data_IF_822949531588
#
_entry.id   IF_822949531588
#
_cell.length_a   1.000
_cell.length_b   1.000
_cell.length_c   1.000
_cell.angle_alpha   90.00
_cell.angle_beta   90.00
_cell.angle_gamma   90.00
#
_symmetry.space_group_name_H-M   'P 1'
#
loop_
_entity.id
_entity.type
_entity.pdbx_description
1 polymer ?
#
# COMPACT_ATOMS: atom_id res chain seq x y z
N UNK A 1 60.55 25.76 13.24
CA UNK A 1 61.08 25.36 15.08
C UNK A 1 59.48 24.65 15.04
N UNK A 2 59.17 23.33 14.88
CA UNK A 2 59.60 22.31 16.05
C UNK A 2 58.29 22.13 16.91
N UNK A 3 57.44 21.02 17.16
CA UNK A 3 57.25 19.53 16.28
C UNK A 3 55.80 18.96 16.93
N UNK A 4 55.13 18.40 16.10
CA UNK A 4 54.12 17.43 16.60
C UNK A 4 54.35 16.49 17.52
N UNK A 5 53.52 16.43 18.50
CA UNK A 5 53.33 15.01 18.47
C UNK A 5 52.10 14.27 18.46
N UNK A 6 52.52 13.13 17.95
CA UNK A 6 51.78 12.09 17.46
C UNK A 6 51.35 10.62 18.32
N UNK A 7 49.98 10.31 18.39
CA UNK A 7 49.67 8.86 19.30
C UNK A 7 50.93 7.46 19.10
N UNK A 8 50.81 7.03 19.94
CA UNK A 8 50.82 5.20 19.65
C UNK A 8 50.03 4.64 20.81
N UNK A 9 49.01 3.20 20.13
CA UNK A 9 48.45 2.31 20.31
C UNK A 9 49.14 1.32 21.67
N UNK A 10 47.90 0.53 21.87
CA UNK A 10 48.29 -0.44 22.22
C UNK A 10 46.79 -1.72 22.25
N UNK A 11 47.29 -2.71 21.76
CA UNK A 11 46.32 -3.21 20.97
C UNK A 11 45.81 -4.69 21.71
N UNK A 12 44.60 -5.34 21.41
CA UNK A 12 43.90 -6.43 21.89
C UNK A 12 44.54 -7.79 21.23
N UNK A 13 45.08 -8.26 22.86
CA UNK A 13 45.19 -9.58 22.80
C UNK A 13 46.18 -9.98 23.65
N UNK A 14 45.83 -10.94 25.06
CA UNK A 14 46.40 -11.85 25.45
C UNK A 14 45.85 -11.54 27.08
N UNK A 15 45.15 -12.42 27.51
CA UNK A 15 44.78 -13.57 28.30
C UNK A 15 45.44 -14.20 29.42
N UNK A 16 44.23 -14.54 30.37
CA UNK A 16 44.10 -15.23 31.41
C UNK A 16 45.34 -15.88 32.10
N UNK A 17 44.79 -15.19 33.69
CA UNK A 17 45.13 -16.57 34.82
C UNK A 17 45.37 -15.73 36.06
N UNK A 18 44.40 -15.58 37.11
CA UNK A 18 44.66 -16.93 38.13
C UNK A 18 43.10 -16.97 38.99
N UNK A 19 43.13 -18.34 39.30
CA UNK A 19 42.21 -18.37 40.43
C UNK A 19 42.43 -18.10 41.75
N UNK A 20 41.25 -17.74 42.58
CA UNK A 20 40.54 -18.66 44.21
C UNK A 20 41.73 -18.75 45.18
N UNK A 21 41.46 -18.15 46.41
CA UNK A 21 40.42 -18.33 47.29
C UNK A 21 40.85 -17.21 48.23
N UNK A 22 39.34 -17.13 48.76
CA UNK A 22 39.20 -16.78 50.29
C UNK A 22 39.86 -15.66 51.43
N UNK A 23 39.30 -15.17 52.08
CA UNK A 23 38.97 -14.41 53.29
C UNK A 23 37.77 -13.03 53.43
N UNK A 24 36.89 -13.67 54.34
CA UNK A 24 36.15 -12.08 54.94
C UNK A 24 36.06 -11.03 55.89
N UNK A 25 35.10 -10.38 54.87
CA UNK A 25 34.39 -9.24 55.71
C UNK A 25 33.44 -8.70 55.08
N UNK A 26 32.00 -8.52 56.00
CA UNK A 26 30.99 -8.61 55.64
C UNK A 26 30.64 -7.14 55.36
N UNK A 27 29.60 -6.67 54.99
CA UNK A 27 28.69 -5.57 55.14
C UNK A 27 27.67 -5.72 54.15
N UNK A 28 26.57 -5.96 54.06
CA UNK A 28 25.00 -5.45 54.25
C UNK A 28 25.02 -5.29 52.49
N UNK A 29 23.87 -6.27 51.71
CA UNK A 29 22.70 -6.15 51.26
C UNK A 29 21.63 -7.18 51.25
N UNK A 30 20.35 -7.39 50.96
CA UNK A 30 19.56 -8.46 51.13
C UNK A 30 19.09 -8.50 49.18
N UNK A 31 19.35 -9.98 48.66
CA UNK A 31 18.34 -10.60 47.56
C UNK A 31 17.20 -11.02 47.64
N UNK A 32 16.00 -10.06 46.73
CA UNK A 32 15.02 -9.94 46.68
C UNK A 32 14.84 -11.01 45.43
N UNK A 33 14.60 -12.52 45.78
CA UNK A 33 14.89 -13.78 44.64
C UNK A 33 14.03 -14.79 45.03
N UNK A 34 13.05 -14.37 46.38
CA UNK A 34 12.14 -15.33 46.91
C UNK A 34 10.74 -14.74 47.36
N UNK A 35 10.59 -13.96 47.28
CA UNK A 35 8.69 -13.12 47.24
C UNK A 35 8.40 -12.79 46.08
N UNK A 36 8.96 -12.98 44.95
CA UNK A 36 8.33 -12.56 43.56
C UNK A 36 7.91 -13.73 42.67
N UNK A 37 8.10 -14.91 43.09
CA UNK A 37 7.00 -16.57 43.08
C UNK A 37 6.17 -16.83 43.71
N UNK A 38 6.02 -16.55 44.79
CA UNK A 38 4.97 -16.57 46.14
C UNK A 38 3.54 -15.57 45.33
N UNK A 39 4.07 -14.17 45.24
CA UNK A 39 3.54 -13.47 44.44
C UNK A 39 2.93 -13.39 43.34
N UNK A 40 3.12 -14.94 42.26
CA UNK A 40 2.69 -15.34 40.64
C UNK A 40 1.87 -16.18 41.54
N UNK A 41 1.65 -16.88 42.55
CA UNK A 41 0.59 -17.92 42.67
C UNK A 41 -0.47 -17.56 43.48
N UNK A 42 -0.57 -16.34 44.02
CA UNK A 42 -1.36 -16.10 45.40
C UNK A 42 -2.71 -14.67 44.23
N UNK A 43 -2.16 -14.41 43.23
CA UNK A 43 -3.47 -12.92 42.62
C UNK A 43 -4.36 -13.78 42.11
N UNK A 44 -5.40 -14.73 42.23
CA UNK A 44 -6.45 -15.11 41.56
C UNK A 44 -7.85 -14.11 42.43
N UNK A 45 -8.11 -13.49 41.53
CA UNK A 45 -9.08 -12.05 41.23
C UNK A 45 -8.87 -10.93 42.05
N UNK A 46 -8.81 -9.78 40.79
CA UNK A 46 -8.74 -8.48 40.85
C UNK A 46 -8.55 -7.79 39.33
N UNK A 47 -8.93 -7.42 38.34
CA UNK A 47 -10.12 -6.65 37.99
C UNK A 47 -10.32 -6.13 36.76
N UNK A 48 -11.47 -5.97 35.95
CA UNK A 48 -11.46 -6.22 34.84
C UNK A 48 -11.61 -5.06 34.17
N UNK A 49 -10.20 -4.22 33.97
CA UNK A 49 -10.25 -3.03 33.48
C UNK A 49 -9.32 -2.35 33.00
N UNK A 50 -8.27 -2.70 31.99
CA UNK A 50 -7.33 -2.27 31.35
C UNK A 50 -7.26 -3.40 29.97
N UNK A 51 -7.37 -4.68 30.38
CA UNK A 51 -7.00 -5.33 29.05
C UNK A 51 -8.12 -4.92 27.63
N UNK A 52 -9.57 -4.63 28.17
CA UNK A 52 -10.35 -4.13 27.05
C UNK A 52 -10.20 -3.13 26.21
N UNK A 53 -9.13 -2.15 26.78
CA UNK A 53 -9.32 -0.53 26.39
C UNK A 53 -8.08 -0.54 24.81
N UNK A 54 -6.92 -1.62 25.22
CA UNK A 54 -6.42 -2.08 24.36
C UNK A 54 -6.29 -2.48 22.95
N UNK A 55 -7.34 -3.82 23.22
CA UNK A 55 -8.01 -4.43 22.26
C UNK A 55 -9.02 -3.71 21.63
N UNK A 56 -9.40 -2.54 22.27
CA UNK A 56 -10.52 -1.70 21.51
C UNK A 56 -10.19 -0.85 20.42
N UNK A 57 -9.14 0.00 20.69
CA UNK A 57 -8.08 0.74 19.66
C UNK A 57 -7.68 0.00 18.64
N UNK A 58 -7.12 -1.49 18.88
CA UNK A 58 -6.83 -2.39 17.66
C UNK A 58 -7.45 -2.71 16.79
N UNK A 59 -8.59 -2.86 17.23
CA UNK A 59 -9.92 -3.30 16.74
C UNK A 59 -10.62 -2.66 15.82
N UNK A 60 -10.15 -1.01 15.99
CA UNK A 60 -11.07 -0.16 15.71
C UNK A 60 -10.76 -0.15 13.65
N UNK A 61 -9.11 -0.19 13.27
CA UNK A 61 -8.93 -0.25 12.00
C UNK A 61 -9.29 -1.47 11.47
N UNK A 62 -9.41 -2.78 12.06
CA UNK A 62 -10.10 -3.92 11.63
C UNK A 62 -11.37 -4.22 11.52
N UNK A 63 -12.39 -3.10 12.10
CA UNK A 63 -13.65 -2.97 12.24
C UNK A 63 -14.38 -2.07 10.80
N UNK A 64 -13.14 -1.95 9.82
CA UNK A 64 -13.29 -0.79 8.58
C UNK A 64 -13.47 -2.05 7.60
N UNK A 65 -12.70 -3.16 7.76
CA UNK A 65 -12.89 -4.12 6.41
C UNK A 65 -13.94 -4.91 6.57
N UNK A 66 -14.42 -4.37 5.40
CA UNK A 66 -15.65 -6.06 4.65
C UNK A 66 -15.22 -6.77 3.88
N UNK A 67 -15.57 -8.07 4.23
CA UNK A 67 -15.44 -9.51 2.98
C UNK A 67 -16.47 -9.24 2.20
N UNK A 68 -17.41 -8.10 1.97
CA UNK A 68 -17.96 -8.08 0.90
C UNK A 68 -17.32 -6.83 -0.24
N UNK A 69 -17.62 -7.30 -1.42
CA UNK A 69 -16.88 -6.66 -2.29
C UNK A 69 -17.53 -5.56 -2.70
N UNK A 70 -16.93 -4.80 -3.24
CA UNK A 70 -17.13 -3.33 -3.66
C UNK A 70 -18.32 -3.33 -4.78
N UNK A 71 -17.98 -4.09 -5.60
CA UNK A 71 -18.92 -4.55 -6.18
C UNK A 71 -19.77 -5.52 -6.39
N UNK A 72 -20.75 -5.91 -5.49
CA UNK A 72 -20.87 -6.89 -4.83
C UNK A 72 -23.07 -6.58 -5.20
N UNK A 73 -23.62 -7.66 -5.04
CA UNK A 73 -24.84 -7.34 -6.24
C UNK A 73 -25.67 -6.54 -5.36
N UNK A 74 -25.51 -6.79 -3.31
CA UNK A 74 -26.26 -5.29 -3.02
C UNK A 74 -25.45 -4.17 -2.72
N UNK A 75 -24.73 -4.12 -3.47
CA UNK A 75 -23.33 -2.85 -2.99
C UNK A 75 -24.74 -1.43 -3.15
N UNK A 76 -25.55 -1.70 -4.41
CA UNK A 76 -26.30 0.08 -4.82
C UNK A 76 -27.23 0.04 -3.38
N UNK A 77 -27.58 -1.42 -2.80
CA UNK A 77 -28.75 -0.91 -1.61
C UNK A 77 -27.99 -0.23 -0.71
N UNK A 78 -26.79 -0.33 -0.38
CA UNK A 78 -25.77 -0.28 1.01
C UNK A 78 -25.35 1.37 0.63
N UNK A 79 -25.14 1.57 -0.90
CA UNK A 79 -24.81 2.90 -1.38
C UNK A 79 -25.75 4.08 -0.88
N UNK A 80 -27.48 3.26 -1.29
CA UNK A 80 -28.22 4.56 -1.17
C UNK A 80 -28.24 4.40 0.09
N UNK A 81 -28.44 3.89 1.48
CA UNK A 81 -28.58 3.84 2.67
C UNK A 81 -27.51 5.27 2.93
N UNK A 82 -25.76 4.77 2.61
CA UNK A 82 -25.02 5.74 2.94
C UNK A 82 -25.24 6.90 2.15
N UNK A 83 -26.15 7.10 1.04
CA UNK A 83 -26.36 8.80 0.82
C UNK A 83 -27.82 8.94 1.65
N UNK A 84 -28.78 8.35 2.23
CA UNK A 84 -29.66 8.59 3.14
C UNK A 84 -29.11 9.35 4.44
N UNK A 85 -28.49 8.55 5.15
CA UNK A 85 -27.47 9.22 6.34
C UNK A 85 -26.66 10.15 5.86
N UNK A 86 -26.07 10.63 4.72
CA UNK A 86 -25.41 11.66 4.21
C UNK A 86 -26.23 12.76 4.48
N UNK A 87 -27.03 12.54 3.51
CA UNK A 87 -27.98 13.74 3.50
C UNK A 87 -28.46 14.37 4.80
N UNK A 88 -29.31 13.20 6.08
CA UNK A 88 -29.38 14.11 6.96
C UNK A 88 -28.47 14.26 7.65
N UNK A 89 -27.00 14.22 7.80
CA UNK A 89 -26.14 15.15 7.77
C UNK A 89 -25.68 16.24 7.29
N UNK A 90 -25.89 16.64 5.83
CA UNK A 90 -25.82 18.27 5.59
C UNK A 90 -27.19 18.51 5.90
N UNK A 91 -28.37 18.14 6.01
CA UNK A 91 -30.13 18.82 6.59
C UNK A 91 -29.43 19.21 7.65
N UNK A 92 -29.15 18.43 8.73
CA UNK A 92 -28.45 18.97 10.17
C UNK A 92 -27.32 20.00 10.29
N UNK A 93 -27.03 20.84 8.70
CA UNK A 93 -25.82 21.71 8.94
C UNK A 93 -24.53 21.41 8.87
N UNK A 94 -23.99 19.60 8.40
CA UNK A 94 -23.21 19.22 8.16
C UNK A 94 -21.95 18.81 9.39
N UNK A 95 -20.91 18.99 9.57
CA UNK A 95 -20.19 18.63 10.47
C UNK A 95 -19.32 20.10 10.51
N UNK A 96 -18.64 20.66 11.70
CA UNK A 96 -17.62 21.47 11.74
C UNK A 96 -16.38 21.55 10.89
N UNK A 97 -15.72 22.14 10.75
CA UNK A 97 -14.18 22.66 10.65
C UNK A 97 -13.24 22.09 11.43
N UNK A 98 -12.42 21.11 11.23
CA UNK A 98 -11.72 20.78 12.39
C UNK A 98 -10.49 22.15 11.94
N UNK A 99 -10.16 23.28 13.15
CA UNK A 99 -9.49 24.15 12.62
C UNK A 99 -7.72 23.54 12.66
N UNK A 100 -6.73 24.29 11.84
CA UNK A 100 -5.23 24.09 12.02
C UNK A 100 -5.12 24.49 13.47
N UNK A 101 -4.11 23.13 13.75
CA UNK A 101 -3.76 23.66 14.95
C UNK A 101 -2.46 23.82 15.08
N UNK A 102 -1.61 24.54 15.94
CA UNK A 102 -0.30 25.01 16.42
C UNK A 102 1.03 23.92 16.12
N UNK A 103 0.47 22.94 16.55
CA UNK A 103 0.59 21.55 17.35
C UNK A 103 0.68 20.06 16.55
N UNK A 104 0.47 19.00 16.14
CA UNK A 104 0.43 17.70 15.43
C UNK A 104 -1.06 17.30 16.74
N UNK A 105 -1.90 17.48 16.45
CA UNK A 105 -2.96 16.59 16.89
C UNK A 105 -2.56 14.86 17.33
N UNK A 106 -2.36 14.44 18.26
CA UNK A 106 -1.73 13.15 18.67
C UNK A 106 -1.87 12.83 20.32
N UNK A 107 -2.18 11.50 20.67
CA UNK A 107 -2.28 11.17 21.74
C UNK A 107 -1.87 11.64 23.16
N UNK A 108 -2.03 12.39 24.01
CA UNK A 108 -1.84 13.24 25.17
C UNK A 108 -1.72 14.57 24.69
N UNK A 109 -1.83 14.72 23.84
CA UNK A 109 -1.79 16.74 23.69
C UNK A 109 -3.77 16.99 24.06
N UNK A 110 -3.53 18.56 24.23
CA UNK A 110 -4.26 19.35 25.22
C UNK A 110 -4.61 20.69 24.07
N UNK A 111 -5.71 20.76 23.15
CA UNK A 111 -5.98 21.95 22.29
C UNK A 111 -6.89 22.16 22.30
N UNK A 112 -7.78 23.53 22.08
CA UNK A 112 -9.04 23.57 21.72
C UNK A 112 -9.35 23.22 20.76
N UNK A 113 -8.55 22.98 19.23
CA UNK A 113 -9.15 22.27 18.23
C UNK A 113 -9.59 20.92 18.16
N UNK A 114 -9.31 19.94 19.15
CA UNK A 114 -9.46 18.96 19.73
C UNK A 114 -11.03 18.51 19.79
N UNK A 115 -11.76 19.92 20.28
CA UNK A 115 -13.50 19.84 20.92
C UNK A 115 -13.90 19.68 19.03
N UNK A 116 -13.57 20.58 17.86
CA UNK A 116 -13.94 20.63 16.76
C UNK A 116 -13.60 19.11 16.56
N UNK A 117 -12.42 18.69 16.73
CA UNK A 117 -12.35 17.16 15.85
C UNK A 117 -13.14 16.07 16.40
N UNK A 118 -13.00 16.57 17.91
CA UNK A 118 -14.24 15.28 18.69
C UNK A 118 -15.77 15.40 17.98
N UNK A 119 -16.28 16.99 17.81
CA UNK A 119 -18.36 17.04 17.12
C UNK A 119 -17.75 16.47 15.78
N UNK A 120 -16.50 17.03 14.89
CA UNK A 120 -16.20 16.52 13.13
C UNK A 120 -16.58 14.23 13.54
N UNK A 121 -16.08 13.64 14.43
CA UNK A 121 -16.13 12.65 14.83
C UNK A 121 -17.08 11.77 14.94
N UNK A 122 -17.56 12.94 15.87
CA UNK A 122 -19.28 12.22 16.48
C UNK A 122 -20.42 12.26 15.03
N UNK A 123 -20.31 13.34 14.54
CA UNK A 123 -21.10 13.31 13.37
C UNK A 123 -21.05 12.35 12.52
N UNK A 124 -20.03 12.42 12.07
CA UNK A 124 -19.47 11.12 11.37
C UNK A 124 -19.45 9.36 11.59
N UNK A 125 -19.62 9.59 13.01
CA UNK A 125 -19.91 8.50 13.57
C UNK A 125 -18.48 7.43 14.28
N UNK A 126 -17.63 8.52 13.85
CA UNK A 126 -16.54 7.59 14.08
C UNK A 126 -15.77 7.80 15.79
N UNK A 127 -16.63 8.21 16.48
CA UNK A 127 -16.21 8.84 18.07
C UNK A 127 -18.46 8.70 18.37
N UNK A 128 -18.15 7.72 19.40
CA UNK A 128 -19.17 7.27 20.93
C UNK A 128 -19.75 9.20 20.82
N UNK A 129 -20.77 9.90 21.05
CA UNK A 129 -20.75 10.86 21.69
C UNK A 129 -20.82 10.68 23.11
N UNK A 130 -21.09 9.73 23.83
CA UNK A 130 -20.72 9.66 25.18
C UNK A 130 -19.12 10.12 25.39
N UNK A 131 -18.36 9.85 24.84
CA UNK A 131 -17.12 10.05 24.92
C UNK A 131 -17.04 11.82 25.37
N UNK A 132 -17.71 12.38 25.20
CA UNK A 132 -18.10 14.05 25.55
C UNK A 132 -17.44 14.90 24.52
N UNK A 133 -17.14 16.42 24.94
CA UNK A 133 -16.57 17.29 24.15
C UNK A 133 -15.25 17.69 25.04
N UNK A 134 -14.28 17.71 24.55
CA UNK A 134 -12.46 17.61 25.70
C UNK A 134 -12.06 18.90 24.72
N UNK A 135 -10.92 18.77 25.68
CA UNK A 135 -10.01 19.28 24.60
C UNK A 135 -8.76 18.76 24.67
N UNK A 136 -8.69 17.43 25.14
CA UNK A 136 -7.44 16.54 25.11
C UNK A 136 -8.14 15.23 24.27
N UNK A 137 -6.89 15.55 23.76
CA UNK A 137 -6.47 14.11 22.52
C UNK A 137 -6.45 12.97 23.61
N UNK A 138 -7.35 12.20 24.01
CA UNK A 138 -7.56 11.39 24.43
C UNK A 138 -7.28 9.98 23.84
N UNK A 139 -7.45 8.36 24.28
CA UNK A 139 -7.54 7.20 23.54
C UNK A 139 -8.61 7.24 22.74
N UNK A 140 -9.85 7.58 22.87
CA UNK A 140 -11.30 7.70 22.06
C UNK A 140 -11.00 8.45 21.33
N UNK A 141 -10.45 9.57 20.64
CA UNK A 141 -10.21 10.31 19.92
C UNK A 141 -9.00 9.68 18.84
N UNK A 142 -8.08 9.42 19.74
CA UNK A 142 -6.77 7.88 19.17
C UNK A 142 -7.40 7.09 17.94
N UNK A 143 -8.39 6.21 18.69
CA UNK A 143 -9.06 5.01 18.30
C UNK A 143 -10.08 6.22 16.86
N UNK A 144 -10.85 6.77 17.19
CA UNK A 144 -11.79 7.48 16.16
C UNK A 144 -11.40 8.02 14.87
N UNK A 145 -10.03 8.41 15.50
CA UNK A 145 -9.16 9.06 14.59
C UNK A 145 -8.55 8.20 13.60
N UNK A 146 -8.13 6.79 14.36
CA UNK A 146 -7.22 5.66 13.52
C UNK A 146 -8.32 5.13 12.76
N UNK A 147 -9.78 4.91 12.98
CA UNK A 147 -10.58 4.23 11.93
C UNK A 147 -11.45 5.64 11.04
N UNK A 148 -11.19 6.88 11.27
CA UNK A 148 -11.48 7.61 9.90
C UNK A 148 -10.14 7.31 9.46
N UNK A 149 -8.81 7.59 9.42
CA UNK A 149 -8.01 7.26 8.09
C UNK A 149 -8.35 5.93 7.79
N UNK A 150 -8.44 4.99 8.37
CA UNK A 150 -8.83 3.08 7.83
C UNK A 150 -9.51 3.76 6.94
N UNK A 151 -11.07 4.43 7.10
CA UNK A 151 -12.24 4.20 5.82
C UNK A 151 -11.47 5.39 5.09
N UNK A 152 -10.52 6.27 5.28
CA UNK A 152 -10.36 7.07 4.32
C UNK A 152 -8.84 6.81 3.39
N UNK A 153 -8.73 5.07 3.50
CA UNK A 153 -7.42 5.15 2.99
C UNK A 153 -6.06 5.84 3.40
N UNK A 154 -6.12 6.62 4.35
CA UNK A 154 -4.86 7.19 5.03
C UNK A 154 -4.16 5.91 6.02
N UNK A 155 -2.89 6.23 6.37
CA UNK A 155 -2.12 5.43 7.44
C UNK A 155 -2.98 5.58 8.68
N UNK A 156 -3.19 4.83 9.44
CA UNK A 156 -4.36 4.56 10.59
C UNK A 156 -3.37 4.96 12.20
N UNK A 157 -2.70 6.09 11.91
CA UNK A 157 -1.59 6.47 12.65
C UNK A 157 -2.13 6.78 14.01
N UNK A 158 -3.26 8.07 14.09
CA UNK A 158 -3.96 8.54 14.94
C UNK A 158 -3.16 9.50 15.11
N UNK A 159 -2.48 10.20 14.44
CA UNK A 159 -2.04 11.83 13.92
C UNK A 159 -2.75 12.27 13.17
N UNK A 160 -3.30 13.53 13.54
CA UNK A 160 -3.63 14.68 12.74
C UNK A 160 -2.63 15.37 11.54
N UNK A 161 -2.13 14.52 10.81
CA UNK A 161 -1.59 15.46 9.93
C UNK A 161 -1.78 16.13 8.54
N UNK A 162 -1.04 16.89 7.69
CA UNK A 162 -1.77 17.18 6.88
C UNK A 162 -3.07 16.92 5.64
N UNK A 163 -2.67 15.41 4.99
CA UNK A 163 -3.76 14.82 5.02
C UNK A 163 -4.77 14.62 5.72
N UNK A 164 -4.98 14.14 6.76
CA UNK A 164 -5.91 13.90 7.62
C UNK A 164 -6.57 14.99 7.51
N UNK A 165 -6.37 16.42 8.36
CA UNK A 165 -6.65 17.31 8.26
C UNK A 165 -7.54 17.85 7.29
N UNK A 166 -6.92 17.76 5.73
CA UNK A 166 -7.66 17.91 4.41
C UNK A 166 -8.73 17.07 4.65
N UNK A 167 -8.62 15.95 4.64
CA UNK A 167 -9.69 15.11 4.55
C UNK A 167 -11.04 14.93 5.26
N UNK A 168 -10.72 15.82 6.90
CA UNK A 168 -11.43 16.09 7.49
C UNK A 168 -12.29 16.89 7.49
N UNK A 169 -12.16 18.06 6.73
CA UNK A 169 -12.44 19.34 6.38
C UNK A 169 -13.29 19.45 4.77
N UNK A 170 -13.00 18.37 4.04
CA UNK A 170 -13.88 18.08 2.97
C UNK A 170 -15.34 18.24 3.44
N UNK A 171 -16.12 18.87 3.05
CA UNK A 171 -17.68 19.28 3.41
C UNK A 171 -18.82 17.57 3.30
N UNK A 172 -19.77 18.24 4.47
CA UNK A 172 -20.70 16.86 4.26
C UNK A 172 -21.32 17.12 2.96
N UNK A 173 -21.46 18.17 2.36
CA UNK A 173 -22.04 18.37 0.81
C UNK A 173 -21.45 17.75 -0.30
N UNK A 174 -19.71 18.27 0.20
CA UNK A 174 -19.25 17.14 -0.91
C UNK A 174 -18.60 15.82 -1.04
N UNK A 175 -19.24 15.16 0.54
CA UNK A 175 -18.74 14.10 0.89
C UNK A 175 -20.08 12.81 0.03
N UNK A 176 -21.49 13.95 0.23
CA UNK A 176 -22.79 13.57 -0.26
C UNK A 176 -22.90 13.42 -1.62
N UNK A 177 -22.00 14.67 -2.26
CA UNK A 177 -22.23 14.56 -3.83
C UNK A 177 -21.02 13.11 -4.50
N UNK A 178 -20.01 12.97 -3.60
CA UNK A 178 -18.48 12.04 -4.12
C UNK A 178 -19.79 10.40 -4.16
N UNK A 179 -20.27 10.12 -2.97
CA UNK A 179 -21.35 9.32 -2.69
C UNK A 179 -22.35 9.46 -4.16
N UNK A 180 -22.96 9.95 -4.90
CA UNK A 180 -23.72 10.17 -5.67
C UNK A 180 -23.21 9.71 -6.60
N UNK A 181 -21.82 10.52 -6.98
CA UNK A 181 -20.71 10.29 -8.24
C UNK A 181 -20.58 8.28 -8.22
N UNK A 182 -20.61 8.14 -7.22
CA UNK A 182 -19.96 6.72 -7.26
C UNK A 182 -21.01 6.06 -6.97
N UNK A 183 -22.18 6.16 -6.71
CA UNK A 183 -23.85 4.93 -7.11
C UNK A 183 -23.58 4.85 -8.69
N UNK A 184 -23.33 5.97 -9.13
CA UNK A 184 -23.94 5.80 -10.52
C UNK A 184 -22.78 4.76 -11.21
N UNK A 185 -21.55 4.95 -10.48
CA UNK A 185 -20.36 4.10 -11.13
C UNK A 185 -20.51 2.53 -10.82
N UNK A 186 -21.03 2.54 -9.79
CA UNK A 186 -20.97 1.11 -9.20
C UNK A 186 -22.74 0.39 -9.99
N UNK A 187 -23.26 1.28 -10.16
CA UNK A 187 -24.75 0.77 -10.61
C UNK A 187 -24.38 0.73 -12.67
N UNK A 188 -23.97 0.90 -12.81
CA UNK A 188 -22.85 0.50 -14.08
C UNK A 188 -22.44 -0.75 -14.38
N UNK A 189 -21.84 -1.21 -13.12
CA UNK A 189 -21.23 -2.48 -12.78
C UNK A 189 -21.99 -3.75 -12.42
N UNK A 190 -23.46 -3.15 -12.83
CA UNK A 190 -24.51 -4.41 -11.40
C UNK A 190 -24.99 -5.17 -11.86
N UNK A 191 -24.46 -5.80 -13.30
CA UNK A 191 -24.82 -6.81 -14.38
C UNK A 191 -24.33 -8.33 -13.39
N UNK A 192 -23.97 -9.07 -14.17
CA UNK A 192 -23.63 -10.58 -13.43
C UNK A 192 -21.96 -10.32 -14.05
N UNK A 193 -21.04 -10.13 -13.01
CA UNK A 193 -19.60 -9.78 -12.76
C UNK A 193 -19.19 -11.28 -12.93
N UNK A 194 -20.02 -12.38 -13.23
CA UNK A 194 -19.78 -14.06 -12.56
C UNK A 194 -19.16 -14.27 -11.28
N UNK A 195 -19.47 -15.14 -11.11
CA UNK A 195 -19.15 -16.20 -9.64
C UNK A 195 -17.77 -16.19 -8.88
N UNK A 196 -16.96 -16.15 -10.04
CA UNK A 196 -15.60 -15.82 -9.62
C UNK A 196 -14.69 -14.70 -10.50
N UNK A 197 -14.12 -13.88 -9.93
CA UNK A 197 -13.77 -12.53 -10.76
C UNK A 197 -12.90 -11.63 -9.93
N UNK A 198 -12.14 -11.04 -10.51
CA UNK A 198 -11.05 -10.01 -9.60
C UNK A 198 -11.49 -8.74 -10.10
N UNK A 199 -11.42 -7.82 -8.83
CA UNK A 199 -11.65 -6.41 -9.05
C UNK A 199 -10.39 -5.50 -8.75
N UNK A 200 -10.38 -4.37 -9.79
CA UNK A 200 -9.09 -3.76 -9.31
C UNK A 200 -9.59 -2.25 -9.09
N UNK A 201 -9.22 -1.86 -7.98
CA UNK A 201 -10.00 -0.62 -7.62
C UNK A 201 -8.75 0.70 -7.56
N UNK A 202 -8.87 1.44 -8.58
CA UNK A 202 -7.60 2.18 -9.12
C UNK A 202 -7.16 2.98 -7.89
N UNK A 203 -8.44 4.18 -7.47
CA UNK A 203 -7.92 5.45 -6.32
C UNK A 203 -7.97 3.96 -5.10
N UNK A 204 -8.17 3.22 -4.64
CA UNK A 204 -8.17 2.44 -3.58
C UNK A 204 -6.56 1.75 -3.63
N UNK A 205 -6.02 1.99 -4.87
CA UNK A 205 -4.85 0.85 -5.16
C UNK A 205 -5.00 -0.26 -4.16
N UNK A 206 -6.04 -1.49 -4.12
CA UNK A 206 -6.37 -2.43 -3.81
C UNK A 206 -7.25 -3.25 -4.81
N UNK A 207 -7.17 -4.81 -4.97
CA UNK A 207 -7.61 -5.62 -5.36
C UNK A 207 -8.35 -6.54 -4.85
N UNK A 208 -9.49 -6.89 -5.22
CA UNK A 208 -10.31 -8.09 -4.76
C UNK A 208 -10.17 -9.11 -5.54
N UNK A 209 -10.01 -10.09 -4.86
CA UNK A 209 -10.39 -11.73 -5.55
C UNK A 209 -11.38 -12.31 -4.91
N UNK A 210 -12.77 -11.77 -5.89
CA UNK A 210 -14.24 -12.52 -5.47
C UNK A 210 -14.49 -13.90 -5.85
N UNK A 211 -15.28 -14.51 -4.70
CA UNK A 211 -16.03 -16.15 -5.14
C UNK A 211 -17.35 -15.91 -4.51
N UNK A 212 -18.39 -16.49 -5.18
CA UNK A 212 -19.45 -16.59 -4.66
C UNK A 212 -19.95 -14.99 -3.83
N UNK A 213 -19.67 -13.85 -4.22
CA UNK A 213 -20.16 -12.54 -3.54
C UNK A 213 -19.61 -12.50 -2.39
N UNK A 214 -18.21 -13.00 -2.10
CA UNK A 214 -17.44 -12.53 -1.15
C UNK A 214 -16.06 -12.76 -1.86
N UNK A 215 -15.47 -11.64 -0.82
CA UNK A 215 -14.06 -11.38 -1.16
C UNK A 215 -12.91 -12.43 -0.38
N UNK A 216 -12.03 -13.09 -0.91
CA UNK A 216 -11.78 -14.15 -0.71
C UNK A 216 -10.34 -14.05 -0.37
N UNK A 217 -9.68 -12.91 -1.69
CA UNK A 217 -8.81 -12.47 -0.96
C UNK A 217 -8.51 -10.74 -1.15
N UNK A 218 -7.74 -10.44 -0.73
CA UNK A 218 -7.11 -8.84 -1.12
C UNK A 218 -5.82 -8.38 -1.15
N UNK A 219 -5.41 -8.22 -2.30
CA UNK A 219 -4.02 -7.62 -2.27
C UNK A 219 -4.15 -5.78 -2.41
N UNK A 220 -2.98 -5.70 -1.47
CA UNK A 220 -2.74 -3.77 -1.97
C UNK A 220 -1.89 -3.87 -3.07
N UNK A 221 -2.01 -2.79 -3.82
CA UNK A 221 -1.81 -2.29 -4.98
C UNK A 221 -0.95 -1.32 -5.58
N UNK A 222 0.15 -0.88 -6.24
CA UNK A 222 0.67 -0.05 -6.47
C UNK A 222 -0.06 0.42 -8.68
N UNK A 223 -0.53 1.34 -8.53
CA UNK A 223 -1.28 1.86 -10.05
C UNK A 223 -0.40 2.80 -10.53
N UNK A 224 -0.80 3.71 -11.68
CA UNK A 224 -0.38 4.75 -12.40
C UNK A 224 -0.27 6.25 -11.87
N UNK A 225 0.46 6.49 -11.98
CA UNK A 225 0.64 8.35 -11.70
C UNK A 225 -0.71 8.76 -12.38
N UNK A 226 -0.85 10.41 -12.01
CA UNK A 226 -1.66 11.10 -12.86
C UNK A 226 -1.67 11.60 -13.99
N UNK A 227 0.23 11.63 -14.55
CA UNK A 227 0.61 11.96 -15.77
C UNK A 227 0.62 10.89 -16.50
N UNK A 228 0.29 9.20 -16.39
CA UNK A 228 0.32 8.42 -16.76
C UNK A 228 -0.07 6.71 -16.05
N UNK A 229 -1.72 7.48 -16.02
CA UNK A 229 -2.72 6.98 -15.60
C UNK A 229 -3.47 5.64 -15.85
N UNK A 230 -3.43 4.52 -15.14
CA UNK A 230 -4.10 3.24 -15.12
C UNK A 230 -5.65 2.97 -15.71
N UNK A 231 -5.65 2.78 -17.21
CA UNK A 231 -6.84 2.79 -17.60
C UNK A 231 -8.27 1.94 -16.54
N UNK A 232 -9.38 2.18 -16.70
CA UNK A 232 -10.61 1.48 -16.33
C UNK A 232 -11.12 0.75 -17.29
N UNK A 233 -11.31 -0.94 -17.12
CA UNK A 233 -10.99 -2.00 -17.72
C UNK A 233 -12.10 -3.13 -17.65
N UNK A 234 -12.52 -3.66 -18.38
CA UNK A 234 -13.39 -4.65 -18.16
C UNK A 234 -12.65 -6.05 -19.11
N UNK A 235 -12.49 -7.06 -18.79
CA UNK A 235 -11.87 -8.05 -19.56
C UNK A 235 -11.79 -9.46 -18.85
N UNK A 236 -10.73 -10.17 -19.20
CA UNK A 236 -10.57 -11.56 -18.62
C UNK A 236 -8.77 -11.68 -18.95
N UNK A 237 -8.29 -12.30 -17.62
CA UNK A 237 -7.05 -12.74 -17.61
C UNK A 237 -6.85 -14.36 -18.19
N UNK A 238 -5.94 -14.23 -18.98
CA UNK A 238 -6.07 -15.51 -19.93
C UNK A 238 -4.19 -16.52 -19.43
N UNK A 239 -3.86 -15.36 -19.09
CA UNK A 239 -2.09 -16.35 -18.83
C UNK A 239 -1.64 -15.37 -17.33
N UNK A 240 -0.95 -16.28 -17.22
CA UNK A 240 0.20 -16.41 -16.29
C UNK A 240 1.64 -16.14 -16.66
N UNK A 241 2.69 -15.57 -16.72
CA UNK A 241 3.78 -15.58 -16.86
C UNK A 241 4.82 -15.40 -15.45
N UNK A 242 5.31 -17.00 -15.16
CA UNK A 242 6.23 -17.00 -14.18
C UNK A 242 7.89 -16.88 -14.46
N UNK A 243 8.69 -15.99 -13.95
CA UNK A 243 10.27 -15.26 -14.36
C UNK A 243 9.69 -14.84 -15.81
N UNK A 244 9.34 -13.48 -15.42
CA UNK A 244 8.94 -13.05 -16.82
C UNK A 244 10.29 -11.95 -17.69
N UNK A 245 10.37 -12.61 -19.00
CA UNK A 245 11.14 -11.33 -19.34
C UNK A 245 10.28 -9.94 -19.03
N UNK A 246 11.37 -8.94 -18.70
CA UNK A 246 10.48 -7.44 -18.94
C UNK A 246 10.94 -6.94 -20.35
N UNK A 247 10.71 -6.38 -20.85
CA UNK A 247 10.86 -5.41 -21.97
C UNK A 247 10.65 -3.82 -21.81
N UNK A 248 11.33 -3.28 -21.75
CA UNK A 248 11.47 -1.69 -21.22
C UNK A 248 10.79 -0.57 -22.41
N UNK A 249 9.34 -0.48 -21.93
CA UNK A 249 8.44 0.57 -22.79
C UNK A 249 9.81 1.70 -23.54
N UNK A 250 9.52 1.74 -24.82
CA UNK A 250 10.40 2.99 -25.49
C UNK A 250 10.49 4.17 -24.97
N UNK A 251 9.62 4.82 -24.15
CA UNK A 251 9.33 5.99 -23.04
C UNK A 251 10.62 5.62 -22.05
N UNK A 252 10.63 4.81 -21.79
CA UNK A 252 11.73 4.42 -20.44
C UNK A 252 12.98 4.36 -20.58
N UNK A 253 13.16 3.68 -21.77
CA UNK A 253 14.48 3.64 -22.65
C UNK A 253 14.65 5.48 -22.91
N UNK A 254 14.50 6.10 -23.17
CA UNK A 254 14.54 7.92 -23.84
C UNK A 254 14.92 8.23 -22.61
N UNK A 255 14.27 8.50 -21.73
CA UNK A 255 14.23 9.06 -20.63
C UNK A 255 14.62 8.38 -19.14
N UNK A 256 15.12 7.18 -19.50
CA UNK A 256 15.81 6.36 -18.15
C UNK A 256 16.97 6.00 -18.64
N UNK A 257 16.95 4.91 -19.16
CA UNK A 257 18.21 3.97 -19.64
C UNK A 257 18.84 4.83 -20.40
N UNK A 258 18.76 5.05 -21.19
CA UNK A 258 20.05 6.04 -21.99
C UNK A 258 20.43 7.34 -21.33
N UNK A 259 20.13 8.03 -20.03
CA UNK A 259 21.05 8.74 -19.45
C UNK A 259 21.50 7.83 -18.57
N UNK A 260 21.18 6.93 -17.71
CA UNK A 260 22.17 6.19 -16.80
C UNK A 260 23.40 5.19 -17.62
N UNK A 261 23.12 4.83 -19.00
CA UNK A 261 24.06 4.64 -19.92
C UNK A 261 25.10 5.36 -20.19
N UNK A 262 24.87 7.00 -20.37
CA UNK A 262 25.78 7.95 -20.49
C UNK A 262 26.67 8.18 -19.55
N UNK A 263 26.30 7.88 -17.83
CA UNK A 263 26.95 8.18 -16.80
C UNK A 263 27.43 6.98 -16.43
N UNK A 264 27.18 5.33 -16.55
CA UNK A 264 27.76 4.34 -16.34
C UNK A 264 27.10 3.80 -17.16
N UNK A 265 28.34 2.78 -17.98
CA UNK A 265 28.22 2.20 -19.43
C UNK A 265 28.27 0.54 -18.96
N UNK A 266 28.32 0.20 -17.56
CA UNK A 266 28.46 -1.01 -17.17
C UNK A 266 26.61 -1.20 -17.01
N UNK A 267 25.62 -0.11 -16.90
CA UNK A 267 24.33 -0.49 -16.30
C UNK A 267 23.73 -1.36 -17.03
N UNK A 268 23.53 -1.45 -18.01
CA UNK A 268 23.02 -2.43 -18.31
C UNK A 268 23.05 -4.15 -18.08
N UNK A 269 24.58 -4.55 -18.31
CA UNK A 269 25.38 -5.64 -17.95
C UNK A 269 24.67 -5.69 -16.32
N UNK A 270 25.24 -4.86 -14.80
CA UNK A 270 24.83 -5.21 -13.95
C UNK A 270 22.98 -5.50 -13.60
N UNK A 271 22.04 -4.93 -14.46
CA UNK A 271 20.89 -5.34 -14.26
C UNK A 271 20.47 -6.36 -15.38
N UNK A 272 21.17 -6.64 -15.71
CA UNK A 272 20.89 -8.16 -16.53
C UNK A 272 19.70 -7.81 -17.77
N UNK A 273 19.96 -6.53 -18.44
CA UNK A 273 19.46 -6.20 -19.63
C UNK A 273 20.38 -6.56 -20.97
N UNK A 274 19.49 -7.16 -21.92
CA UNK A 274 20.57 -7.36 -23.40
C UNK A 274 19.57 -6.34 -23.94
N UNK A 275 20.40 -5.80 -25.51
CA UNK A 275 19.75 -5.17 -25.99
C UNK A 275 19.60 -6.34 -27.54
N UNK A 276 18.71 -5.99 -28.24
CA UNK A 276 18.32 -7.37 -29.29
C UNK A 276 17.50 -6.01 -30.32
N UNK A 277 17.95 -6.78 -31.56
CA UNK A 277 17.96 -5.69 -32.90
C UNK A 277 16.70 -6.18 -33.29
N UNK A 278 16.34 -5.97 -34.67
CA UNK A 278 14.94 -6.24 -35.77
C UNK A 278 14.95 -7.57 -36.07
N UNK A 279 15.51 -8.16 -35.92
CA UNK A 279 16.23 -9.62 -36.11
C UNK A 279 16.14 -10.62 -35.49
N UNK A 280 16.40 -10.57 -34.36
CA UNK A 280 16.19 -10.97 -32.91
C UNK A 280 17.92 -11.34 -32.44
N UNK A 281 19.20 -10.71 -32.83
CA UNK A 281 19.85 -10.96 -32.17
C UNK A 281 20.68 -10.05 -31.05
N UNK A 282 21.36 -10.55 -30.67
CA UNK A 282 22.21 -9.64 -29.32
C UNK A 282 22.78 -8.88 -29.93
N UNK A 283 22.82 -7.07 -29.32
CA UNK A 283 24.17 -6.09 -29.77
C UNK A 283 24.80 -5.89 -28.66
N UNK A 284 25.62 -6.10 -28.57
CA UNK A 284 26.81 -5.16 -27.50
C UNK A 284 26.39 -3.70 -27.26
N UNK A 285 26.30 -3.49 -25.91
CA UNK A 285 26.26 -2.40 -25.16
C UNK A 285 27.35 -1.20 -25.50
N UNK A 286 28.37 -1.84 -25.98
CA UNK A 286 29.51 -1.01 -26.60
C UNK A 286 29.31 -0.46 -28.19
N UNK A 287 28.72 -1.18 -28.86
CA UNK A 287 28.51 -1.02 -30.43
C UNK A 287 26.96 0.28 -30.28
N UNK A 288 27.09 0.89 -29.48
CA UNK A 288 26.06 1.59 -29.17
C UNK A 288 26.01 3.02 -28.92
N UNK A 289 26.16 4.15 -30.23
CA UNK A 289 26.23 5.42 -29.69
C UNK A 289 25.47 5.96 -28.48
N UNK A 290 25.76 6.51 -27.18
CA UNK A 290 25.20 6.44 -26.25
C UNK A 290 24.24 8.01 -25.94
N UNK A 291 25.61 8.37 -27.18
CA UNK A 291 24.90 10.55 -26.92
C UNK A 291 24.51 10.67 -28.12
N UNK A 292 23.97 9.54 -29.37
CA UNK A 292 22.88 10.09 -30.14
C UNK A 292 21.61 10.77 -30.15
N UNK A 293 21.08 11.51 -31.00
CA UNK A 293 20.22 12.16 -30.80
C UNK A 293 19.02 11.67 -30.29
N UNK A 294 18.97 10.40 -30.61
CA UNK A 294 17.97 9.94 -30.83
C UNK A 294 18.57 8.23 -29.70
N UNK A 295 17.65 7.69 -28.85
CA UNK A 295 17.60 6.60 -28.37
C UNK A 295 17.86 5.50 -29.61
N UNK A 296 18.53 4.37 -29.04
CA UNK A 296 19.13 3.44 -30.19
C UNK A 296 17.39 2.66 -30.26
N UNK A 297 17.20 2.14 -31.83
CA UNK A 297 15.62 1.78 -32.16
C UNK A 297 16.35 0.01 -31.86
N UNK A 298 16.66 -0.56 -30.55
CA UNK A 298 16.45 -1.82 -30.22
C UNK A 298 15.63 -2.37 -29.00
N UNK A 299 15.17 -3.76 -28.75
CA UNK A 299 14.52 -3.82 -28.08
C UNK A 299 15.62 -4.26 -26.94
N UNK A 300 14.85 -3.81 -25.00
CA UNK A 300 15.86 -3.16 -24.33
C UNK A 300 14.61 -4.75 -23.72
N UNK A 301 15.38 -5.69 -23.08
CA UNK A 301 14.91 -7.04 -22.41
C UNK A 301 15.90 -7.19 -21.42
N UNK A 302 15.17 -7.33 -20.39
CA UNK A 302 15.73 -7.75 -19.13
C UNK A 302 15.42 -9.14 -18.51
N UNK A 303 16.48 -10.02 -18.47
CA UNK A 303 16.39 -11.62 -18.46
C UNK A 303 15.34 -11.68 -16.80
N UNK A 304 14.83 -12.81 -16.77
CA UNK A 304 14.60 -13.39 -15.72
C UNK A 304 15.12 -13.66 -14.10
N UNK A 305 14.08 -12.95 -12.91
CA UNK A 305 15.13 -13.02 -11.66
C UNK A 305 15.03 -11.92 -11.37
N UNK A 306 15.44 -12.26 -9.58
CA UNK A 306 15.48 -11.26 -8.31
C UNK A 306 15.03 -9.92 -8.62
N UNK A 307 15.98 -9.22 -9.37
CA UNK A 307 16.02 -7.91 -9.82
C UNK A 307 15.18 -7.18 -11.14
N UNK A 308 14.69 -8.31 -11.75
CA UNK A 308 13.79 -8.25 -12.99
C UNK A 308 12.77 -7.41 -12.36
N UNK A 309 12.27 -5.91 -13.07
CA UNK A 309 11.24 -5.16 -12.96
C UNK A 309 9.74 -5.37 -12.65
N UNK A 310 9.65 -7.15 -12.87
CA UNK A 310 8.35 -8.06 -12.89
C UNK A 310 8.42 -8.82 -11.88
N UNK A 311 10.08 -9.08 -11.46
CA UNK A 311 10.62 -9.90 -10.17
C UNK A 311 9.86 -11.61 -10.76
N UNK A 312 9.11 -12.28 -9.97
CA UNK A 312 9.05 -13.37 -10.66
C UNK A 312 7.60 -13.76 -11.24
N UNK A 313 6.13 -12.53 -11.17
CA UNK A 313 5.04 -13.14 -11.94
C UNK A 313 4.65 -11.65 -13.03
N UNK A 314 4.23 -11.98 -14.07
CA UNK A 314 3.29 -11.43 -15.27
C UNK A 314 2.25 -12.07 -15.04
N UNK A 315 0.91 -10.93 -14.94
CA UNK A 315 -0.10 -11.57 -15.10
C UNK A 315 -0.85 -10.63 -16.71
N UNK A 316 -1.47 -11.33 -17.40
CA UNK A 316 -1.74 -10.69 -18.74
C UNK A 316 -3.08 -11.03 -18.56
N UNK A 317 -4.42 -9.69 -19.43
CA UNK A 317 -5.56 -9.63 -19.55
C UNK A 317 -5.84 -9.13 -20.54
N UNK A 318 -6.83 -9.14 -21.67
CA UNK A 318 -7.20 -8.45 -22.95
C UNK A 318 -7.26 -7.03 -22.68
N UNK A 319 -6.74 -6.24 -23.69
CA UNK A 319 -6.74 -4.85 -23.56
C UNK A 319 -5.39 -4.03 -24.28
N UNK A 320 -6.35 -2.74 -25.21
CA UNK A 320 -5.74 -2.57 -26.31
C UNK A 320 -4.17 -1.31 -25.12
N UNK A 321 -4.13 -0.61 -24.33
CA UNK A 321 -3.42 -0.56 -23.49
C UNK A 321 -1.70 -0.79 -23.46
N UNK A 322 -1.67 -2.27 -23.73
CA UNK A 322 -0.23 -3.01 -22.84
C UNK A 322 -0.02 -3.01 -21.55
N UNK A 323 -1.49 -2.93 -20.96
CA UNK A 323 -1.28 -3.39 -19.42
C UNK A 323 -1.62 -4.49 -18.88
N UNK A 324 -0.79 -4.50 -17.64
CA UNK A 324 -0.63 -6.05 -17.05
C UNK A 324 -0.69 -5.55 -15.64
N UNK A 325 -0.83 -6.90 -14.85
CA UNK A 325 -0.59 -7.05 -13.43
C UNK A 325 0.91 -7.61 -13.52
N UNK A 326 1.50 -7.17 -12.30
CA UNK A 326 2.82 -7.80 -12.09
C UNK A 326 3.26 -7.61 -10.36
N UNK A 327 4.39 -8.57 -10.46
CA UNK A 327 5.40 -8.60 -8.97
C UNK A 327 6.33 -7.08 -9.17
N UNK A 328 7.14 -7.23 -8.03
CA UNK A 328 8.18 -6.08 -7.90
C UNK A 328 9.48 -6.39 -6.99
N UNK A 329 10.55 -6.48 -7.08
CA UNK A 329 11.69 -6.05 -6.54
C UNK A 329 11.86 -5.47 -5.21
N UNK A 330 10.97 -4.75 -5.83
CA UNK A 330 11.02 -3.40 -4.50
C UNK A 330 9.52 -3.14 -3.69
N UNK A 331 9.31 -4.68 -2.99
CA UNK A 331 8.42 -4.28 -1.63
C UNK A 331 8.09 -3.47 -0.76
N UNK A 332 9.09 -2.77 -0.67
CA UNK A 332 9.19 -1.48 0.30
C UNK A 332 7.78 -0.35 -0.32
N UNK A 333 7.41 -0.20 -1.47
CA UNK A 333 6.31 0.71 -2.20
C UNK A 333 5.38 0.36 -1.77
N UNK A 334 4.27 -0.93 -1.45
CA UNK A 334 3.15 -1.14 -1.10
C UNK A 334 3.42 -1.02 0.74
N UNK A 335 4.68 -0.25 1.65
CA UNK A 335 4.34 0.51 2.32
C UNK A 335 4.28 2.04 2.17
N UNK A 336 4.06 2.57 1.47
CA UNK A 336 3.85 3.64 0.75
C UNK A 336 2.80 4.45 1.32
N UNK A 337 2.88 5.83 1.93
CA UNK A 337 1.08 6.22 1.84
C UNK A 337 0.11 5.96 0.50
N UNK A 338 1.29 6.73 -0.37
CA UNK A 338 0.73 6.80 -2.01
C UNK A 338 0.98 5.50 -2.61
N UNK A 339 0.69 5.00 -3.71
CA UNK A 339 0.95 4.18 -4.50
C UNK A 339 0.65 4.52 -5.54
N UNK A 340 1.16 5.58 -6.22
CA UNK A 340 0.78 5.78 -7.27
C UNK A 340 2.22 6.27 -8.46
N UNK A 341 2.53 5.25 -8.37
CA UNK A 341 4.40 5.57 -9.11
C UNK A 341 4.13 4.51 -10.39
N UNK A 342 3.47 3.80 -10.67
CA UNK A 342 3.60 3.14 -12.39
C UNK A 342 3.32 3.95 -13.32
N UNK A 343 3.59 3.34 -14.55
CA UNK A 343 3.56 3.96 -15.96
C UNK A 343 1.94 2.72 -16.57
N UNK A 344 1.27 3.36 -15.64
CA UNK A 344 -0.14 2.38 -16.21
C UNK A 344 -0.38 0.56 -15.73
N UNK A 345 0.92 0.05 -15.78
CA UNK A 345 0.63 -1.11 -15.25
C UNK A 345 0.21 -1.01 -13.57
N UNK A 346 0.01 -2.42 -12.97
CA UNK A 346 -0.10 -2.46 -11.88
C UNK A 346 0.55 -3.50 -11.44
N UNK A 347 1.42 -3.35 -10.03
CA UNK A 347 2.10 -4.15 -9.18
C UNK A 347 1.40 -4.39 -8.05
N UNK A 348 1.52 -5.71 -7.75
CA UNK A 348 0.73 -6.14 -6.65
C UNK A 348 1.56 -6.92 -5.49
N UNK A 349 1.10 -6.65 -4.41
CA UNK A 349 1.36 -7.19 -3.50
C UNK A 349 0.86 -8.43 -2.53
N UNK A 350 2.37 -9.37 -2.45
CA UNK A 350 2.04 -11.03 -2.10
C UNK A 350 1.08 -11.30 -3.70
N UNK A 351 1.63 -11.02 -4.45
CA UNK A 351 1.47 -11.72 -6.09
C UNK A 351 1.14 -12.79 -6.05
N UNK A 352 1.91 -13.55 -5.55
CA UNK A 352 1.76 -15.33 -5.48
C UNK A 352 1.01 -15.81 -4.89
N UNK A 353 0.06 -15.09 -4.02
CA UNK A 353 -1.18 -15.70 -3.37
C UNK A 353 -2.13 -15.62 -4.26
N UNK A 354 -2.81 -14.23 -4.90
CA UNK A 354 -3.35 -14.51 -6.29
C UNK A 354 -2.80 -14.95 -7.16
N UNK A 355 -1.79 -15.39 -7.49
CA UNK A 355 -1.29 -16.40 -8.80
C UNK A 355 -1.53 -17.70 -8.42
N UNK A 356 -1.29 -18.17 -7.06
CA UNK A 356 -2.41 -19.61 -6.40
C UNK A 356 -3.48 -19.40 -6.91
N UNK A 357 -4.07 -18.21 -6.48
CA UNK A 357 -5.58 -18.18 -6.35
C UNK A 357 -6.12 -18.73 -7.94
N UNK A 358 -5.54 -17.68 -9.08
CA UNK A 358 -5.81 -17.87 -10.68
C UNK A 358 -5.67 -18.79 -10.92
N UNK A 359 -4.61 -19.55 -10.90
CA UNK A 359 -4.32 -20.84 -11.61
C UNK A 359 -4.80 -22.35 -10.74
N UNK A 360 -6.01 -22.32 -9.54
CA UNK A 360 -6.35 -23.11 -8.68
C UNK A 360 -6.50 -24.00 -9.70
N UNK A 361 -7.85 -23.82 -10.72
CA UNK A 361 -8.01 -24.94 -11.85
C UNK A 361 -7.46 -24.94 -12.92
N UNK A 362 -6.55 -24.26 -12.76
CA UNK A 362 -5.48 -25.32 -14.19
C UNK A 362 -4.76 -25.89 -13.58
N UNK A 363 -4.50 -27.46 -14.43
CA UNK A 363 -4.31 -28.56 -14.16
C UNK A 363 -2.37 -28.79 -14.19
N UNK A 364 -1.86 -28.92 -12.87
CA UNK A 364 -0.28 -29.19 -12.66
C UNK A 364 -0.08 -27.78 -12.04
N UNK A 365 -0.19 -26.63 -11.80
CA UNK A 365 0.00 -25.63 -11.63
C UNK A 365 -0.20 -25.64 -9.49
N UNK A 366 0.28 -26.36 -8.88
CA UNK A 366 -0.14 -26.24 -7.46
C UNK A 366 0.97 -25.48 -6.93
N UNK A 367 0.79 -24.39 -5.76
CA UNK A 367 1.47 -23.51 -5.13
C UNK A 367 3.42 -24.27 -5.00
N UNK A 368 3.03 -25.23 -4.69
CA UNK A 368 4.97 -25.81 -4.48
C UNK A 368 5.31 -25.95 -6.05
N UNK A 369 4.67 -27.01 -7.16
CA UNK A 369 5.17 -26.36 -8.66
C UNK A 369 5.29 -24.89 -8.92
N UNK A 370 4.66 -23.76 -8.66
CA UNK A 370 5.30 -22.68 -8.98
C UNK A 370 6.59 -22.17 -8.44
N UNK A 371 6.26 -22.50 -7.07
CA UNK A 371 7.77 -22.51 -6.19
C UNK A 371 8.87 -23.08 -7.11
N UNK A 372 8.85 -23.97 -7.07
CA UNK A 372 9.91 -25.17 -7.88
C UNK A 372 10.42 -24.16 -8.87
N UNK A 373 9.07 -23.78 -10.13
CA UNK A 373 9.66 -23.54 -11.17
C UNK A 373 9.98 -21.76 -11.34
N UNK A 374 9.40 -21.18 -10.33
CA UNK A 374 10.16 -19.85 -9.60
C UNK A 374 11.49 -20.06 -9.37
N UNK A 375 12.17 -21.09 -8.69
CA UNK A 375 13.22 -21.01 -8.43
C UNK A 375 14.48 -21.48 -9.26
N UNK A 376 13.95 -22.02 -10.66
CA UNK A 376 14.77 -22.18 -11.87
C UNK A 376 14.97 -21.10 -12.84
N UNK A 377 14.36 -19.80 -12.13
CA UNK A 377 14.37 -18.76 -13.27
C UNK A 377 14.02 -18.96 -14.50
N UNK A 378 13.91 -20.07 -15.36
CA UNK A 378 13.16 -20.26 -16.41
C UNK A 378 11.57 -19.49 -17.02
N UNK A 379 12.04 -18.73 -17.44
CA UNK A 379 10.59 -18.14 -18.57
C UNK A 379 9.30 -19.23 -18.45
N UNK A 380 8.26 -19.04 -17.88
CA UNK A 380 7.14 -20.35 -18.38
C UNK A 380 6.13 -19.63 -18.07
N UNK A 381 5.48 -19.44 -19.61
CA UNK A 381 4.00 -18.89 -20.09
C UNK A 381 2.87 -19.88 -19.67
N UNK A 382 1.83 -19.13 -18.54
CA UNK A 382 1.36 -20.31 -18.57
C UNK A 382 -0.53 -20.20 -18.64
N UNK A 383 -1.19 -20.63 -19.40
CA UNK A 383 -2.46 -20.27 -19.80
C UNK A 383 -3.43 -20.75 -19.00
N UNK A 384 -4.34 -19.62 -18.59
CA UNK A 384 -5.18 -20.13 -17.66
C UNK A 384 -6.62 -21.60 -18.14
N UNK A 385 -6.48 -22.33 -17.67
CA UNK A 385 -7.93 -23.26 -17.63
C UNK A 385 -8.70 -22.63 -18.04
N UNK A 386 -9.29 -21.45 -17.53
CA UNK A 386 -10.53 -20.34 -17.78
C UNK A 386 -10.21 -19.57 -17.24
N UNK A 387 -10.67 -18.27 -18.62
CA UNK A 387 -10.24 -16.97 -18.32
C UNK A 387 -11.08 -16.59 -17.27
N UNK A 388 -10.38 -15.22 -16.07
CA UNK A 388 -11.11 -15.16 -15.04
C UNK A 388 -11.52 -13.50 -15.63
N UNK A 389 -12.63 -13.25 -15.29
CA UNK A 389 -13.09 -11.67 -15.29
C UNK A 389 -12.77 -10.90 -14.75
N UNK A 390 -12.14 -9.76 -15.28
CA UNK A 390 -11.14 -8.94 -14.55
C UNK A 390 -11.87 -7.24 -14.46
N UNK A 391 -12.10 -6.29 -13.63
CA UNK A 391 -12.95 -5.06 -13.66
C UNK A 391 -11.78 -3.91 -12.86
N UNK A 392 -10.97 -3.59 -13.68
CA UNK A 392 -10.59 -2.18 -13.04
C UNK A 392 -11.38 -1.02 -13.21
N UNK A 393 -11.48 -0.29 -11.95
CA UNK A 393 -12.65 0.54 -11.50
C UNK A 393 -12.25 1.82 -10.97
N UNK A 394 -12.63 2.87 -11.33
CA UNK A 394 -12.42 3.94 -10.33
C UNK A 394 -13.53 4.32 -9.36
N UNK A 395 -13.61 3.96 -8.33
CA UNK A 395 -14.58 3.70 -7.82
C UNK A 395 -13.97 4.85 -5.96
N UNK A 396 -14.03 5.76 -6.11
CA UNK A 396 -13.72 6.73 -4.64
C UNK A 396 -14.52 6.54 -3.27
N UNK A 397 -16.13 6.44 -3.08
CA UNK A 397 -16.32 6.62 -2.41
C UNK A 397 -17.46 4.74 -2.48
N UNK A 398 -17.67 4.28 -1.82
CA UNK A 398 -18.54 3.15 -1.72
C UNK A 398 -18.97 2.45 0.01
N UNK A 399 -19.93 2.17 0.11
CA UNK A 399 -20.71 1.73 1.49
C UNK A 399 -20.52 -0.11 1.05
N UNK A 400 -20.35 -0.76 2.39
CA UNK A 400 -20.07 -2.69 3.08
C UNK A 400 -21.46 -2.64 3.69
N UNK A 401 -21.90 -3.79 3.91
CA UNK A 401 -23.32 -4.47 4.49
C UNK A 401 -22.74 -3.74 6.01
N UNK A 402 -21.76 -3.48 6.97
CA UNK A 402 -21.55 -3.20 8.01
C UNK A 402 -22.00 -1.32 8.19
N UNK A 403 -22.40 -0.87 6.99
CA UNK A 403 -23.07 0.70 7.43
C UNK A 403 -21.63 1.11 7.55
N UNK A 404 -20.19 0.48 6.96
CA UNK A 404 -19.13 1.81 7.11
C UNK A 404 -18.82 2.42 5.62
N UNK A 405 -19.23 3.78 5.49
CA UNK A 405 -18.57 4.36 4.56
C UNK A 405 -17.42 5.31 4.16
N UNK A 406 -16.75 4.19 2.99
CA UNK A 406 -15.44 4.07 2.63
C UNK A 406 -14.89 5.37 1.76
N UNK A 407 -13.99 6.16 2.04
CA UNK A 407 -13.23 7.23 0.33
C UNK A 407 -12.21 7.22 0.39
N UNK A 408 -11.96 7.51 -0.81
CA UNK A 408 -10.84 7.49 -1.42
C UNK A 408 -10.18 8.49 -2.21
N UNK A 409 -8.90 9.33 -2.40
CA UNK A 409 -8.33 10.20 -2.85
C UNK A 409 -9.07 10.11 -4.27
N UNK A 410 -9.42 11.32 -4.77
CA UNK A 410 -9.76 11.20 -6.18
C UNK A 410 -8.58 11.82 -7.16
N UNK A 411 -7.89 10.94 -7.06
CA UNK A 411 -6.38 10.76 -7.42
C UNK A 411 -6.08 11.09 -9.49
N UNK A 412 -7.20 11.02 -9.72
CA UNK A 412 -7.19 11.07 -11.47
C UNK A 412 -8.43 12.37 -11.69
N UNK A 413 -9.07 13.06 -10.65
CA UNK A 413 -9.66 14.15 -10.50
C UNK A 413 -11.05 13.91 -11.44
N UNK A 414 -11.44 12.12 -11.48
CA UNK A 414 -12.63 12.16 -11.83
C UNK A 414 -14.10 12.15 -11.55
N UNK A 415 -14.12 12.99 -10.20
CA UNK A 415 -15.10 12.90 -9.29
C UNK A 415 -16.02 14.21 -9.54
N UNK A 416 -14.76 15.63 -10.30
CA UNK A 416 -15.61 16.97 -10.81
C UNK A 416 -15.30 17.57 -9.37
N UNK A 417 -14.60 17.50 -8.28
CA UNK A 417 -14.23 18.36 -7.22
C UNK A 417 -12.82 18.00 -6.98
N UNK A 418 -12.40 19.42 -6.93
CA UNK A 418 -10.98 19.41 -6.49
C UNK A 418 -10.42 19.08 -5.54
N UNK A 419 -11.45 19.40 -3.98
CA UNK A 419 -11.51 19.21 -2.99
C UNK A 419 -11.22 17.73 -2.34
N UNK A 420 -11.63 17.03 -3.22
CA UNK A 420 -11.62 15.54 -3.00
C UNK A 420 -10.31 14.92 -3.46
N UNK A 421 -10.32 15.48 -4.42
CA UNK A 421 -8.40 15.64 -4.80
C UNK A 421 -7.25 16.12 -3.00
N UNK A 422 -7.12 15.08 -2.76
CA UNK A 422 -6.40 15.91 -1.46
C UNK A 422 -4.48 16.01 -2.19
N UNK A 423 -4.30 16.06 -3.49
CA UNK A 423 -3.27 16.16 -3.70
C UNK A 423 -1.80 15.22 -3.11
N UNK A 424 -2.19 13.86 -2.49
CA UNK A 424 -1.38 13.40 -1.89
C UNK A 424 -0.21 13.35 -2.44
N UNK A 425 -0.78 12.83 -3.96
CA UNK A 425 0.52 12.57 -5.25
C UNK A 425 1.53 13.78 -5.55
N UNK A 426 1.08 14.67 -5.11
CA UNK A 426 1.61 16.71 -5.37
C UNK A 426 2.88 16.58 -4.15
N UNK A 427 4.20 16.56 -4.82
CA UNK A 427 5.81 16.49 -4.47
C UNK A 427 6.28 15.41 -4.03
N UNK A 428 5.38 14.51 -4.64
CA UNK A 428 6.53 13.01 -4.92
C UNK A 428 6.88 12.69 -6.73
N UNK A 429 6.55 13.70 -7.25
CA UNK A 429 6.38 13.86 -8.55
C UNK A 429 8.00 14.58 -8.77
N UNK A 430 8.83 13.89 -8.56
CA UNK A 430 9.87 14.66 -9.28
C UNK A 430 9.56 14.54 -10.58
N UNK A 431 9.99 15.74 -11.16
CA UNK A 431 10.18 15.99 -12.95
C UNK A 431 11.13 14.68 -13.83
N UNK A 432 10.61 13.66 -14.32
CA UNK A 432 10.96 12.52 -14.68
C UNK A 432 12.61 12.34 -14.31
N UNK A 433 12.40 12.46 -12.85
CA UNK A 433 14.34 12.48 -12.48
C UNK A 433 14.21 11.25 -12.84
N UNK A 434 15.89 10.41 -13.41
CA UNK A 434 16.72 9.45 -13.31
C UNK A 434 15.79 8.65 -12.41
N UNK A 435 15.80 7.06 -12.63
CA UNK A 435 15.13 5.48 -11.64
C UNK A 435 16.48 5.26 -10.76
N UNK A 436 16.66 6.14 -10.58
CA UNK A 436 18.34 6.28 -9.53
C UNK A 436 17.77 5.62 -7.84
N UNK A 437 16.63 5.90 -7.29
CA UNK A 437 15.99 6.05 -6.51
C UNK A 437 14.99 4.78 -6.57
N UNK A 438 14.16 4.11 -7.66
CA UNK A 438 13.46 2.71 -7.73
C UNK A 438 14.34 1.86 -8.19
N UNK A 439 15.39 1.31 -8.60
CA UNK A 439 15.89 0.17 -9.37
C UNK A 439 17.25 0.04 -8.53
N UNK A 440 17.70 0.81 -7.31
CA UNK A 440 18.83 0.63 -6.53
C UNK A 440 18.84 -0.09 -5.31
N UNK A 441 19.07 -1.34 -4.90
CA UNK A 441 18.92 -1.73 -3.15
C UNK A 441 19.88 -0.54 -2.73
N UNK A 442 19.46 0.25 -2.24
CA UNK A 442 19.88 1.17 -0.76
C UNK A 442 20.85 0.55 0.17
N UNK A 443 22.32 0.51 0.14
CA UNK A 443 23.16 -0.17 0.99
C UNK A 443 22.51 0.03 2.55
#
# INVERSE_FOLDING_TARGET
MTKKSVSDSVSRRALLRSAVSVGAAALAAPAFAQNALNDLMGSSRRGNWDDQFDANTSRSAVGVVSNNPVLGREAPVYMQQAIMQYQQIVQNGGWPEVPASQQRLQIGVSDPSVQALRQRLMVSGDLPREAGISSAFDSYVDGALKRFQARHGLPADGVSGEYTTKALNVSAQIRLAQLQTNLVRIQSMSGDLGQRHLMVNIPAAAIEAVENERVVLRNTAVVGRASRPTHVINSKIYEVILNPYWTAPRSIVEKDIVPLMQKDPTYLERNNIRLIDGKGQEVSPTAVDWFAPKAPNLMFRQDPGKINAMSSTKINFHNPNNEYMHDTPQQGLFNKLMRFESSGCVRVQNVRDLTSWLLRDTPGWSRQEMERVIATRVNTPIKLAQEIPVYFVYITAWSAKDGVVQFRDDIYEKDGNAELALNTTSGMEQPAGPVDDDLLPRN
#
